data_IF_696773414745
#
_entry.id   IF_696773414745
#
_cell.length_a   1.000
_cell.length_b   1.000
_cell.length_c   1.000
_cell.angle_alpha   90.00
_cell.angle_beta   90.00
_cell.angle_gamma   90.00
#
_symmetry.space_group_name_H-M   'P 1'
#
loop_
_entity.id
_entity.type
_entity.pdbx_description
1 polymer ?
#
# COMPACT_ATOMS: atom_id res chain seq x y z
N UNK A 1 -14.95 -3.44 -11.18
CA UNK A 1 -14.59 -4.15 -10.31
C UNK A 1 -14.64 -3.26 -9.13
N UNK A 2 -15.20 -3.42 -8.00
CA UNK A 2 -15.32 -2.73 -6.97
C UNK A 2 -13.94 -2.89 -6.20
N UNK A 3 -13.00 -1.35 -6.03
CA UNK A 3 -12.08 -1.79 -5.31
C UNK A 3 -11.91 -0.81 -4.17
N UNK A 4 -11.82 -1.56 -2.88
CA UNK A 4 -11.50 -1.48 -1.65
C UNK A 4 -10.31 -1.08 -0.82
N UNK A 5 -9.89 -0.28 -0.20
CA UNK A 5 -8.90 0.48 -0.01
C UNK A 5 -9.51 0.56 1.55
N UNK A 6 -8.81 -0.06 2.76
CA UNK A 6 -8.64 -0.15 4.04
C UNK A 6 -7.68 -0.27 5.06
N UNK A 7 -7.77 0.61 6.14
CA UNK A 7 -7.00 0.13 6.91
C UNK A 7 -7.49 0.52 8.70
N UNK A 8 -6.91 -0.41 9.35
CA UNK A 8 -7.73 -0.85 10.76
C UNK A 8 -6.82 -0.32 12.08
N UNK A 9 -7.78 0.58 12.55
CA UNK A 9 -6.86 1.35 13.88
C UNK A 9 -6.72 0.44 15.64
N UNK A 10 -6.13 -0.20 16.00
CA UNK A 10 -6.16 -0.92 17.04
C UNK A 10 -5.86 -0.15 18.23
N UNK A 11 -6.88 -0.38 19.65
CA UNK A 11 -7.17 0.41 20.49
C UNK A 11 -7.27 -0.72 22.13
N UNK A 12 -6.48 -0.17 23.12
CA UNK A 12 -6.54 -0.55 23.94
C UNK A 12 -8.58 -0.82 24.67
N UNK A 13 -9.00 -0.36 24.61
CA UNK A 13 -10.44 0.64 24.77
C UNK A 13 -11.69 0.70 23.88
N UNK A 14 -13.00 -0.24 24.01
CA UNK A 14 -14.25 0.25 22.81
C UNK A 14 -14.14 1.88 22.82
N UNK A 15 -14.12 2.24 21.32
CA UNK A 15 -14.00 3.40 21.01
C UNK A 15 -15.15 4.25 20.89
N UNK A 16 -15.64 5.60 21.85
CA UNK A 16 -16.68 5.86 21.70
C UNK A 16 -16.54 6.53 20.40
N UNK A 17 -17.31 6.11 19.51
CA UNK A 17 -16.91 7.05 18.14
C UNK A 17 -17.64 8.50 18.08
N UNK A 18 -16.61 9.35 17.83
CA UNK A 18 -16.58 10.94 17.89
C UNK A 18 -16.61 11.22 16.28
N UNK A 19 -17.44 10.69 15.67
CA UNK A 19 -17.45 11.14 14.16
C UNK A 19 -17.53 12.83 13.51
N UNK A 20 -18.02 13.58 14.31
CA UNK A 20 -18.20 14.83 14.28
C UNK A 20 -17.08 15.35 14.44
N UNK A 21 -16.02 14.93 15.75
CA UNK A 21 -14.44 15.26 15.96
C UNK A 21 -13.86 14.76 14.78
N UNK A 22 -13.84 13.56 13.97
CA UNK A 22 -13.08 13.18 13.31
C UNK A 22 -13.41 13.79 12.14
N UNK A 23 -14.27 14.35 11.74
CA UNK A 23 -14.87 15.96 10.23
C UNK A 23 -14.40 16.86 10.82
N UNK A 24 -14.41 17.19 11.92
CA UNK A 24 -13.85 18.57 12.29
C UNK A 24 -12.04 18.81 12.12
N UNK A 25 -11.51 17.63 13.14
CA UNK A 25 -9.99 17.38 13.24
C UNK A 25 -9.38 17.08 11.70
N UNK A 26 -10.37 16.08 10.36
CA UNK A 26 -10.12 16.68 9.38
C UNK A 26 -10.12 17.52 8.70
N UNK A 27 -11.19 18.28 8.93
CA UNK A 27 -11.20 19.91 8.25
C UNK A 27 -10.14 20.80 9.01
N UNK A 28 -9.76 20.74 9.98
CA UNK A 28 -8.40 21.51 10.69
C UNK A 28 -7.36 21.03 10.29
N UNK A 29 -6.55 19.39 10.10
CA UNK A 29 -5.36 19.45 9.86
C UNK A 29 -5.11 19.71 8.11
N UNK A 30 -6.20 19.32 7.19
CA UNK A 30 -6.32 19.08 5.86
C UNK A 30 -7.23 20.18 5.12
N UNK A 31 -7.08 21.03 5.60
CA UNK A 31 -8.04 22.15 4.92
C UNK A 31 -7.59 22.49 3.47
N UNK A 32 -6.88 22.11 2.77
CA UNK A 32 -6.44 22.32 0.87
C UNK A 32 -7.28 20.92 0.66
N UNK A 33 -7.79 20.12 1.08
CA UNK A 33 -8.10 18.44 0.62
C UNK A 33 -9.53 18.78 0.51
N UNK A 34 -10.49 19.60 1.03
CA UNK A 34 -11.87 19.86 0.77
C UNK A 34 -12.20 19.87 2.02
N UNK A 35 -14.10 20.37 2.46
CA UNK A 35 -14.43 20.06 3.28
C UNK A 35 -15.24 18.71 3.65
N UNK A 36 -14.87 18.18 5.00
CA UNK A 36 -15.63 17.14 5.30
C UNK A 36 -17.07 17.06 5.67
N UNK A 37 -18.01 15.97 4.37
CA UNK A 37 -19.14 16.04 5.22
C UNK A 37 -19.52 15.10 6.20
N UNK A 38 -20.02 14.80 7.18
CA UNK A 38 -20.54 13.53 7.42
C UNK A 38 -21.74 13.50 7.13
N UNK A 39 -22.02 11.88 6.86
CA UNK A 39 -23.03 10.83 6.64
C UNK A 39 -23.41 9.77 7.62
N UNK A 40 -24.57 10.33 8.79
CA UNK A 40 -24.53 9.24 9.48
C UNK A 40 -25.20 7.85 8.97
N UNK A 41 -25.10 7.13 9.52
CA UNK A 41 -26.07 5.97 8.91
C UNK A 41 -27.06 5.60 10.29
N UNK A 42 -28.79 6.00 9.98
CA UNK A 42 -29.53 5.80 10.98
C UNK A 42 -29.92 5.09 11.80
N UNK A 43 -29.46 4.58 13.41
CA UNK A 43 -29.62 3.80 13.48
C UNK A 43 -27.96 3.36 13.90
N UNK A 44 -27.79 3.28 13.56
CA UNK A 44 -25.74 2.98 13.88
C UNK A 44 -25.08 3.64 14.56
N UNK A 45 -24.97 3.74 15.84
CA UNK A 45 -23.98 5.01 16.25
C UNK A 45 -22.26 4.15 16.25
N UNK A 46 -22.20 3.02 16.27
CA UNK A 46 -20.87 2.63 15.52
C UNK A 46 -20.22 2.80 14.04
N UNK A 47 -20.99 3.65 13.16
CA UNK A 47 -20.59 3.49 11.64
C UNK A 47 -21.26 5.14 11.00
N UNK A 48 -20.38 5.59 10.42
CA UNK A 48 -20.47 6.91 9.57
C UNK A 48 -19.76 6.69 8.47
N UNK A 49 -20.36 7.36 7.94
CA UNK A 49 -19.59 8.15 6.55
C UNK A 49 -19.21 9.49 6.31
N UNK A 50 -17.99 9.94 6.27
CA UNK A 50 -17.33 11.09 5.91
C UNK A 50 -17.18 11.36 4.09
N UNK A 51 -17.87 11.99 4.12
CA UNK A 51 -17.44 12.57 2.23
C UNK A 51 -16.88 13.61 2.33
N UNK A 52 -15.59 13.38 1.19
CA UNK A 52 -14.55 14.45 0.93
C UNK A 52 -14.16 14.32 -0.57
N UNK A 53 -14.48 15.58 -1.23
CA UNK A 53 -14.78 16.02 -2.47
C UNK A 53 -15.18 14.61 -3.19
N UNK A 54 -16.65 13.74 -2.70
CA UNK A 54 -17.11 13.36 -3.78
C UNK A 54 -16.84 12.01 -3.37
N UNK A 55 -15.57 11.60 -2.79
CA UNK A 55 -14.88 10.44 -2.40
C UNK A 55 -15.64 9.91 -0.90
N UNK A 56 -16.37 8.73 -0.34
CA UNK A 56 -16.35 8.37 0.93
C UNK A 56 -15.67 7.50 1.41
N UNK A 57 -15.22 7.97 2.76
CA UNK A 57 -14.63 7.19 3.76
C UNK A 57 -15.86 6.58 4.47
N UNK A 58 -15.69 5.63 4.75
CA UNK A 58 -16.83 4.61 5.90
C UNK A 58 -15.72 4.26 7.10
N UNK A 59 -16.32 4.71 8.30
CA UNK A 59 -15.62 4.31 9.76
C UNK A 59 -16.74 3.56 10.55
N UNK A 60 -16.26 2.97 10.79
CA UNK A 60 -16.78 1.66 11.64
C UNK A 60 -15.78 1.27 13.42
N UNK A 61 -16.46 1.41 14.02
CA UNK A 61 -15.76 1.20 15.48
C UNK A 61 -16.16 -0.43 15.57
N UNK A 62 -15.47 -0.86 16.18
CA UNK A 62 -15.61 -3.10 16.27
C UNK A 62 -15.12 -3.21 18.45
N UNK A 63 -16.10 -3.16 19.14
CA UNK A 63 -15.93 -3.35 20.38
C UNK A 63 -15.43 -5.09 20.84
N UNK A 64 -14.65 -5.41 19.73
CA UNK A 64 -13.94 -6.73 19.98
C UNK A 64 -12.53 -6.66 19.33
N UNK A 65 -11.31 -7.46 20.03
CA UNK A 65 -9.78 -7.48 19.54
C UNK A 65 -9.96 -7.56 18.28
N UNK A 66 -9.00 -6.92 17.34
CA UNK A 66 -8.50 -7.29 16.12
C UNK A 66 -8.08 -9.66 16.21
N UNK A 67 -8.43 -10.02 14.97
CA UNK A 67 -8.37 -11.18 14.82
C UNK A 67 -6.75 -11.30 15.40
N UNK A 68 -6.33 -11.95 16.24
CA UNK A 68 -4.46 -12.60 16.10
C UNK A 68 -4.15 -13.24 14.53
N UNK A 69 -4.94 -14.25 14.38
CA UNK A 69 -4.42 -15.21 13.09
C UNK A 69 -4.62 -13.94 12.32
N UNK A 70 -4.78 -12.81 12.06
CA UNK A 70 -4.91 -11.92 10.73
C UNK A 70 -3.71 -11.25 11.06
N UNK A 71 -3.18 -11.02 12.06
CA UNK A 71 -1.36 -10.65 12.52
C UNK A 71 -0.27 -11.40 12.01
N UNK A 72 -0.71 -12.45 12.39
CA UNK A 72 0.40 -13.49 12.28
C UNK A 72 1.16 -14.28 10.76
N UNK A 73 0.54 -14.64 9.87
CA UNK A 73 0.52 -15.40 8.51
C UNK A 73 1.52 -14.53 8.05
N UNK A 74 1.13 -13.28 7.61
CA UNK A 74 1.66 -12.63 5.89
C UNK A 74 2.72 -11.64 6.92
N UNK A 75 2.88 -11.46 8.34
CA UNK A 75 4.08 -10.53 8.81
C UNK A 75 5.49 -11.24 9.60
N UNK A 76 5.46 -12.53 9.39
CA UNK A 76 6.51 -13.50 9.40
C UNK A 76 7.07 -13.73 8.18
N UNK A 77 6.49 -13.62 7.13
CA UNK A 77 6.89 -14.03 5.83
C UNK A 77 7.75 -12.68 5.08
N UNK A 78 7.27 -11.40 5.54
CA UNK A 78 7.90 -10.39 5.30
C UNK A 78 8.55 -10.06 6.06
N UNK A 79 9.27 -11.08 6.92
CA UNK A 79 10.22 -10.35 8.03
C UNK A 79 10.34 -9.56 8.59
N UNK A 80 9.10 -8.82 9.09
CA UNK A 80 8.66 -7.95 10.45
C UNK A 80 9.13 -8.70 11.77
N UNK A 81 9.34 -8.13 12.57
CA UNK A 81 9.98 -8.86 13.77
C UNK A 81 8.67 -9.02 14.93
N UNK A 82 7.81 -9.95 14.59
CA UNK A 82 6.79 -10.74 15.22
C UNK A 82 6.72 -9.98 16.64
N UNK A 83 7.96 -9.96 17.08
CA UNK A 83 7.87 -9.40 18.75
C UNK A 83 7.99 -7.96 19.01
N UNK A 84 7.90 -7.20 17.58
CA UNK A 84 7.65 -5.85 17.44
C UNK A 84 6.10 -5.68 17.34
N UNK A 85 5.47 -6.61 16.59
CA UNK A 85 3.77 -6.47 16.14
C UNK A 85 3.48 -6.93 17.42
N UNK A 86 3.62 -8.22 18.01
CA UNK A 86 3.20 -8.64 19.30
C UNK A 86 3.00 -7.36 20.48
N UNK A 87 4.57 -6.69 20.38
CA UNK A 87 4.57 -5.19 21.52
C UNK A 87 3.58 -4.10 21.12
N UNK A 88 3.13 -3.67 19.77
CA UNK A 88 2.39 -2.85 19.51
C UNK A 88 0.87 -3.13 19.31
N UNK A 89 0.42 -4.58 19.48
CA UNK A 89 -0.50 -4.73 19.87
C UNK A 89 -1.12 -5.53 21.11
N UNK A 90 -0.20 -5.24 21.63
CA UNK A 90 -0.41 -5.19 23.50
C UNK A 90 -1.76 -4.78 24.08
N UNK A 91 -2.26 -5.75 24.64
CA UNK A 91 -3.39 -5.10 25.31
C UNK A 91 -4.73 -4.70 24.46
N UNK A 92 -4.33 -5.25 22.76
CA UNK A 92 -5.56 -4.69 22.60
C UNK A 92 -7.15 -5.26 22.72
N UNK A 93 -8.44 -4.34 22.31
CA UNK A 93 -9.54 -4.44 22.78
C UNK A 93 -10.72 -4.32 21.91
N UNK A 94 -10.08 -3.17 20.55
CA UNK A 94 -11.15 -2.97 19.78
C UNK A 94 -10.59 -2.79 18.93
N UNK A 95 -11.21 -2.46 17.46
CA UNK A 95 -10.76 -1.59 16.56
C UNK A 95 -11.36 -0.91 15.82
N UNK A 96 -11.28 -0.31 15.00
CA UNK A 96 -11.82 1.42 13.93
C UNK A 96 -11.55 0.32 12.53
N UNK A 97 -12.52 0.48 11.62
CA UNK A 97 -12.55 0.12 10.36
C UNK A 97 -12.78 1.32 9.60
N UNK A 98 -11.16 1.85 8.73
CA UNK A 98 -11.29 3.30 7.91
C UNK A 98 -11.62 2.74 6.49
N UNK A 99 -12.39 3.09 6.12
CA UNK A 99 -12.37 2.06 4.31
C UNK A 99 -12.66 2.99 2.94
N UNK A 100 -12.58 2.81 2.07
CA UNK A 100 -13.31 3.37 1.08
C UNK A 100 -13.41 2.52 0.23
N UNK A 101 -14.53 2.83 -0.50
CA UNK A 101 -14.93 1.63 -2.05
C UNK A 101 -15.34 2.59 -2.92
N UNK A 102 -14.75 1.99 -3.94
CA UNK A 102 -15.00 2.55 -5.39
C UNK A 102 -15.00 1.82 -6.77
N UNK A 103 -15.50 2.57 -7.45
CA UNK A 103 -15.98 2.17 -8.53
C UNK A 103 -15.31 3.12 -10.18
N UNK A 104 -14.32 2.19 -10.37
CA UNK A 104 -13.07 2.90 -11.33
C UNK A 104 -11.89 1.47 -11.62
N UNK A 105 -10.89 2.06 -12.23
CA UNK A 105 -9.92 1.54 -12.74
C UNK A 105 -8.98 2.70 -13.23
N UNK A 106 -7.56 2.65 -12.83
CA UNK A 106 -6.44 3.50 -12.91
C UNK A 106 -5.73 4.14 -11.61
N UNK A 107 -4.45 3.95 -11.79
CA UNK A 107 -3.51 4.57 -10.78
C UNK A 107 -4.05 5.47 -9.90
N UNK A 108 -4.36 6.21 -10.70
CA UNK A 108 -4.59 7.88 -10.24
C UNK A 108 -5.36 7.56 -9.40
N UNK A 109 -7.08 7.28 -9.60
CA UNK A 109 -8.22 6.77 -8.60
C UNK A 109 -8.04 5.90 -7.47
N UNK A 110 -6.86 4.70 -7.86
CA UNK A 110 -6.26 4.25 -6.91
C UNK A 110 -5.27 4.78 -6.11
N UNK A 111 -4.60 5.57 -6.16
CA UNK A 111 -3.89 6.75 -5.24
C UNK A 111 -4.76 7.89 -4.16
N UNK A 112 -5.50 8.35 -4.95
CA UNK A 112 -6.56 9.20 -4.62
C UNK A 112 -7.31 8.63 -2.95
N UNK A 113 -7.73 7.53 -3.37
CA UNK A 113 -8.77 7.23 -2.31
C UNK A 113 -7.85 6.42 -1.24
N UNK A 114 -6.83 5.89 -1.44
CA UNK A 114 -5.65 5.11 -0.71
C UNK A 114 -4.76 6.35 0.37
N UNK A 115 -4.77 7.94 -0.93
CA UNK A 115 -4.03 8.72 0.20
C UNK A 115 -5.41 9.10 1.30
N UNK A 116 -6.48 9.40 0.78
CA UNK A 116 -7.95 9.99 1.56
C UNK A 116 -7.79 8.85 2.63
N UNK A 117 -7.57 7.39 2.69
CA UNK A 117 -7.98 6.43 3.35
C UNK A 117 -6.48 7.10 4.68
N UNK A 118 -5.43 7.22 4.23
CA UNK A 118 -4.18 7.45 5.25
C UNK A 118 -4.10 8.54 6.21
N UNK A 119 -4.86 9.45 5.11
CA UNK A 119 -4.97 11.19 5.52
C UNK A 119 -6.04 10.66 7.24
N UNK A 120 -7.61 10.42 6.38
CA UNK A 120 -8.71 9.58 7.72
C UNK A 120 -7.87 9.19 8.95
N UNK A 121 -7.39 7.76 8.45
CA UNK A 121 -6.51 7.05 9.69
C UNK A 121 -5.78 7.61 10.50
N UNK A 122 -5.19 8.72 9.92
CA UNK A 122 -3.98 9.25 11.13
C UNK A 122 -4.88 10.13 11.88
N UNK A 123 -6.45 10.56 11.64
CA UNK A 123 -7.18 11.55 12.24
C UNK A 123 -8.03 10.77 13.49
N UNK A 124 -8.31 9.34 13.01
CA UNK A 124 -8.71 8.36 13.83
C UNK A 124 -7.61 7.73 14.74
N UNK A 125 -6.56 7.61 14.75
CA UNK A 125 -5.72 6.71 15.10
C UNK A 125 -5.06 7.85 16.46
N UNK A 126 -5.02 9.52 15.83
CA UNK A 126 -5.10 10.63 16.56
C UNK A 126 -6.51 10.15 17.64
N UNK A 127 -7.56 10.56 17.24
CA UNK A 127 -8.52 10.98 18.45
C UNK A 127 -8.85 9.68 18.98
N UNK A 128 -8.75 8.75 18.99
CA UNK A 128 -8.89 7.15 19.85
C UNK A 128 -7.69 6.53 20.83
N UNK A 129 -6.27 7.71 20.66
CA UNK A 129 -5.42 7.04 20.64
C UNK A 129 -4.96 5.53 20.83
N UNK A 130 -5.02 5.47 19.40
CA UNK A 130 -4.56 3.83 19.09
C UNK A 130 -2.74 3.17 19.22
N UNK A 131 -3.10 2.09 19.46
CA UNK A 131 -1.68 1.56 19.55
C UNK A 131 -0.85 1.11 17.95
N UNK A 132 -1.66 0.97 17.73
CA UNK A 132 -1.30 0.45 16.36
C UNK A 132 -2.15 0.81 14.72
N UNK A 133 -1.71 0.86 13.85
CA UNK A 133 -2.42 0.86 12.63
C UNK A 133 -1.90 -0.49 11.85
N UNK A 134 -3.32 -0.93 11.08
CA UNK A 134 -3.00 -2.45 10.25
C UNK A 134 -3.49 -1.37 8.98
N UNK A 135 -2.40 -1.53 7.54
CA UNK A 135 -2.61 -1.61 6.28
C UNK A 135 -2.86 -3.27 5.86
N UNK A 136 -4.07 -3.92 5.34
CA UNK A 136 -3.68 -4.84 5.28
C UNK A 136 -3.42 -5.65 4.04
N UNK A 137 -3.38 -5.04 3.04
CA UNK A 137 -3.26 -5.30 1.60
C UNK A 137 -1.65 -5.40 2.08
N UNK A 138 -0.66 -4.87 2.23
CA UNK A 138 0.73 -4.71 2.42
C UNK A 138 1.13 -5.46 3.84
N UNK A 139 -0.14 -5.56 4.91
CA UNK A 139 0.33 -6.37 6.13
C UNK A 139 1.18 -5.65 7.31
N UNK A 140 1.06 -4.46 6.80
CA UNK A 140 2.02 -3.53 7.86
C UNK A 140 1.67 -3.26 8.65
N UNK A 141 2.29 -3.21 9.96
CA UNK A 141 1.72 -2.91 11.20
C UNK A 141 2.40 -1.52 12.07
N UNK A 142 2.00 -0.13 12.15
CA UNK A 142 2.73 0.60 12.31
C UNK A 142 2.56 1.19 13.38
N UNK A 143 3.11 2.01 14.23
CA UNK A 143 2.64 3.27 14.97
C UNK A 143 1.48 4.01 14.64
N UNK A 144 0.81 4.93 15.15
CA UNK A 144 -0.14 5.94 14.89
C UNK A 144 0.93 6.78 14.43
N UNK A 145 2.11 7.27 14.49
CA UNK A 145 2.98 8.53 14.69
C UNK A 145 3.52 8.24 13.14
N UNK A 146 4.22 7.26 12.71
CA UNK A 146 4.15 6.26 11.54
C UNK A 146 3.07 7.36 10.42
N UNK A 147 1.93 6.80 10.85
CA UNK A 147 0.87 7.23 9.78
C UNK A 147 0.46 8.56 9.78
N UNK A 148 0.93 9.24 10.58
CA UNK A 148 0.78 10.75 10.73
C UNK A 148 1.93 11.59 9.87
N UNK A 149 3.22 10.38 9.69
CA UNK A 149 4.22 10.78 9.00
C UNK A 149 4.26 10.59 7.50
N UNK A 150 3.09 9.89 7.58
CA UNK A 150 2.92 9.28 6.01
C UNK A 150 2.08 10.05 5.42
N UNK A 151 0.80 10.46 6.21
CA UNK A 151 -0.68 12.01 6.05
C UNK A 151 0.85 12.72 5.52
N UNK A 152 1.88 13.32 6.23
CA UNK A 152 2.57 14.30 5.97
C UNK A 152 3.12 14.39 4.15
N UNK A 153 3.61 13.30 4.29
CA UNK A 153 4.14 12.50 2.86
C UNK A 153 3.05 12.66 1.46
N UNK A 154 1.59 12.08 1.82
CA UNK A 154 0.59 12.22 0.72
C UNK A 154 0.82 13.33 0.62
N UNK A 155 0.50 14.67 1.91
CA UNK A 155 0.57 16.32 1.32
C UNK A 155 1.60 17.01 0.32
N UNK A 156 2.53 16.13 0.58
CA UNK A 156 3.61 16.75 -0.74
C UNK A 156 3.74 16.04 -1.75
N UNK A 157 2.81 15.73 -2.37
CA UNK A 157 2.64 14.61 -3.71
C UNK A 157 3.21 12.90 -3.59
N UNK A 158 3.71 12.41 -2.39
CA UNK A 158 4.45 11.38 -2.43
C UNK A 158 4.07 10.20 -1.66
N UNK A 159 3.54 9.34 -2.52
CA UNK A 159 3.12 7.86 -2.03
C UNK A 159 3.85 7.11 -0.87
N UNK A 160 3.18 7.09 0.20
CA UNK A 160 4.15 6.26 1.24
C UNK A 160 4.55 5.12 1.36
N UNK A 161 4.92 5.10 0.33
CA UNK A 161 5.63 2.90 0.10
C UNK A 161 5.94 2.12 0.97
N UNK A 162 6.09 3.12 2.49
CA UNK A 162 6.36 1.85 3.21
C UNK A 162 5.40 1.34 4.11
N UNK A 163 4.62 2.44 3.66
CA UNK A 163 3.05 1.60 4.27
C UNK A 163 2.35 0.96 3.28
N UNK A 164 1.70 1.44 1.77
CA UNK A 164 1.11 0.62 1.37
C UNK A 164 1.77 -0.46 0.57
N UNK A 165 2.70 -0.72 0.93
CA UNK A 165 3.62 -1.92 0.41
C UNK A 165 4.55 -2.53 1.32
N UNK A 166 4.76 -3.59 1.22
CA UNK A 166 5.78 -4.56 2.25
C UNK A 166 6.60 -4.77 1.18
N UNK A 167 7.49 -5.45 1.78
CA UNK A 167 8.76 -6.16 0.66
C UNK A 167 9.64 -7.44 1.73
N UNK A 168 9.19 -8.58 0.92
CA UNK A 168 9.75 -10.19 1.29
C UNK A 168 10.98 -10.32 1.00
N UNK A 169 12.08 -11.11 1.47
CA UNK A 169 12.60 -11.79 0.85
C UNK A 169 12.35 -13.67 0.57
N UNK A 170 12.55 -13.73 -0.78
CA UNK A 170 12.30 -14.84 -1.30
C UNK A 170 13.45 -15.68 -1.30
N UNK A 171 13.17 -17.38 -1.06
CA UNK A 171 14.22 -17.96 -1.18
C UNK A 171 14.47 -18.75 -2.19
N UNK A 172 14.97 -18.33 -3.53
CA UNK A 172 15.12 -18.41 -4.81
C UNK A 172 15.54 -20.11 -5.11
N UNK A 173 14.94 -21.05 -6.21
CA UNK A 173 15.94 -21.75 -6.14
C UNK A 173 17.41 -21.67 -6.77
N UNK A 174 18.22 -22.48 -5.92
CA UNK A 174 19.34 -22.00 -6.26
C UNK A 174 19.79 -22.29 -7.46
N UNK A 175 20.70 -21.20 -7.86
CA UNK A 175 20.63 -21.12 -9.38
C UNK A 175 22.60 -21.22 -9.69
N UNK A 176 22.86 -21.76 -10.16
CA UNK A 176 24.74 -22.41 -9.85
C UNK A 176 25.51 -22.38 -8.54
N UNK A 177 24.79 -22.47 -7.23
CA UNK A 177 25.37 -23.00 -6.32
C UNK A 177 25.30 -21.76 -5.86
N UNK A 178 25.58 -20.43 -5.90
CA UNK A 178 26.01 -19.19 -5.15
C UNK A 178 24.01 -19.02 -4.20
N UNK A 179 24.72 -17.91 -3.30
CA UNK A 179 23.32 -17.39 -2.41
C UNK A 179 23.03 -16.54 -3.21
N UNK A 180 21.65 -16.83 -3.50
CA UNK A 180 21.02 -15.23 -4.28
C UNK A 180 19.78 -14.67 -3.56
N UNK A 181 19.67 -13.61 -3.77
CA UNK A 181 18.91 -12.54 -3.26
C UNK A 181 17.64 -12.33 -4.12
N UNK A 182 15.90 -13.11 -3.76
CA UNK A 182 14.90 -12.57 -4.72
C UNK A 182 14.49 -11.75 -3.95
N UNK A 183 13.37 -10.95 -4.26
CA UNK A 183 12.82 -9.81 -3.20
C UNK A 183 11.10 -10.25 -4.00
N UNK A 184 10.40 -10.16 -3.34
CA UNK A 184 8.28 -10.03 -3.66
C UNK A 184 8.04 -8.86 -2.54
N UNK A 185 7.08 -8.20 -3.58
CA UNK A 185 6.10 -7.05 -2.80
C UNK A 185 4.87 -7.63 -2.76
N UNK A 186 4.38 -6.53 -2.02
CA UNK A 186 2.62 -6.94 -1.09
C UNK A 186 1.98 -5.51 -1.22
N UNK A 187 0.63 -5.43 -1.69
CA UNK A 187 -0.33 -4.14 -1.30
C UNK A 187 0.21 -3.23 -2.74
N UNK A 188 0.87 -3.82 -3.66
CA UNK A 188 1.12 -2.85 -4.86
C UNK A 188 0.03 -3.27 -6.22
N UNK A 189 -0.05 -4.41 -5.99
CA UNK A 189 -1.55 -4.50 -6.81
C UNK A 189 -2.69 -3.74 -6.93
N UNK A 190 -3.43 -3.67 -5.69
CA UNK A 190 -4.15 -2.63 -5.85
C UNK A 190 -3.92 -1.28 -6.62
N UNK A 191 -3.23 -0.74 -6.44
CA UNK A 191 -2.56 0.30 -7.36
C UNK A 191 -2.39 0.26 -9.16
N UNK A 192 -1.46 -0.95 -9.61
CA UNK A 192 -1.14 -0.77 -10.42
C UNK A 192 -1.50 -2.64 -11.40
N UNK A 193 -1.90 -3.27 -10.88
CA UNK A 193 -3.22 -4.82 -10.88
C UNK A 193 -1.60 -5.77 -10.83
N UNK A 194 -0.24 -5.00 -10.58
CA UNK A 194 0.69 -6.01 -10.00
C UNK A 194 1.17 -6.00 -9.20
N UNK A 195 2.12 -7.11 -8.19
CA UNK A 195 3.42 -6.85 -7.07
C UNK A 195 4.57 -6.98 -7.90
N UNK A 196 5.99 -6.46 -7.67
CA UNK A 196 7.09 -6.64 -7.86
C UNK A 196 7.23 -7.63 -7.25
N UNK A 197 8.21 -8.13 -8.08
CA UNK A 197 9.49 -9.09 -8.29
C UNK A 197 10.55 -8.82 -8.37
N UNK A 198 11.88 -9.19 -7.95
CA UNK A 198 12.96 -9.28 -7.66
C UNK A 198 13.70 -10.21 -8.78
N UNK A 199 14.01 -10.53 -9.61
CA UNK A 199 14.64 -11.66 -10.16
C UNK A 199 16.14 -12.11 -9.36
N UNK A 200 16.20 -13.45 -9.02
CA UNK A 200 17.41 -13.74 -8.28
C UNK A 200 18.56 -12.69 -8.55
N UNK A 201 19.32 -12.02 -7.65
CA UNK A 201 20.51 -11.55 -7.97
C UNK A 201 21.74 -11.43 -6.67
N UNK A 202 22.76 -11.23 -6.72
CA UNK A 202 23.79 -11.76 -5.54
C UNK A 202 23.58 -10.46 -4.95
N UNK A 203 22.93 -9.24 -5.08
CA UNK A 203 22.73 -8.30 -3.95
C UNK A 203 22.28 -8.71 -2.47
N UNK A 204 22.55 -7.96 -1.70
CA UNK A 204 22.59 -8.26 -0.36
C UNK A 204 21.39 -7.80 -0.05
N UNK A 205 20.63 -8.71 0.80
CA UNK A 205 18.88 -8.11 1.34
C UNK A 205 18.34 -6.82 1.29
N UNK A 206 19.60 -6.08 1.82
CA UNK A 206 19.08 -4.46 2.42
C UNK A 206 19.29 -3.86 0.74
N UNK A 207 20.05 -4.13 -0.22
CA UNK A 207 20.68 -3.10 -1.18
C UNK A 207 18.71 -3.52 -2.31
N UNK A 208 19.12 -5.18 -2.43
CA UNK A 208 17.79 -5.59 -3.02
C UNK A 208 16.40 -5.11 -2.78
N UNK A 209 16.17 -4.38 -1.28
CA UNK A 209 14.91 -4.04 -0.74
C UNK A 209 14.77 -2.84 -1.05
N UNK A 210 16.01 -1.90 -1.13
CA UNK A 210 16.13 -0.54 -1.13
C UNK A 210 15.91 -0.35 -2.47
N UNK A 211 15.92 -1.33 -3.73
CA UNK A 211 15.79 -1.20 -4.80
C UNK A 211 14.59 -1.63 -5.23
N UNK A 212 14.10 -2.18 -4.88
CA UNK A 212 12.47 -2.46 -4.59
C UNK A 212 11.69 -1.25 -4.12
N UNK A 213 11.87 -0.80 -3.46
CA UNK A 213 11.27 0.42 -2.73
C UNK A 213 11.53 1.31 -3.46
N UNK A 214 12.45 1.91 -4.41
CA UNK A 214 12.23 2.53 -5.44
C UNK A 214 11.86 2.48 -6.69
N UNK A 215 11.76 1.32 -7.07
CA UNK A 215 10.55 0.88 -8.11
C UNK A 215 9.50 1.31 -7.69
N UNK A 216 9.17 0.41 -6.57
CA UNK A 216 7.51 1.00 -6.25
C UNK A 216 7.03 2.28 -5.97
N UNK A 217 8.26 2.91 -5.36
CA UNK A 217 7.69 4.52 -5.50
C UNK A 217 8.17 5.55 -7.09
N UNK A 218 8.87 5.05 -7.97
CA UNK A 218 8.34 5.30 -9.36
C UNK A 218 7.36 5.05 -10.16
N UNK A 219 6.70 3.44 -9.90
CA UNK A 219 5.53 2.87 -10.29
C UNK A 219 4.48 3.93 -10.03
N UNK A 220 4.33 3.98 -8.84
CA UNK A 220 2.88 4.83 -7.96
C UNK A 220 3.25 6.19 -8.78
N UNK A 221 4.53 7.04 -8.70
CA UNK A 221 4.46 8.40 -9.30
C UNK A 221 4.21 8.42 -10.80
N UNK A 222 3.80 6.85 -11.30
CA UNK A 222 3.84 7.48 -13.11
C UNK A 222 5.13 7.44 -14.01
N UNK A 223 6.16 7.26 -12.91
CA UNK A 223 7.30 7.67 -13.38
C UNK A 223 7.82 6.24 -14.53
N UNK A 224 7.26 5.92 -15.23
CA UNK A 224 7.86 4.98 -15.84
C UNK A 224 6.92 4.84 -17.93
N UNK A 225 7.50 4.09 -18.62
CA UNK A 225 7.61 4.12 -20.09
C UNK A 225 7.76 2.57 -20.24
N UNK A 226 6.08 2.65 -21.28
CA UNK A 226 5.96 1.18 -22.06
C UNK A 226 7.34 1.33 -22.97
N UNK A 227 8.27 -0.20 -23.21
CA UNK A 227 8.98 -0.38 -23.97
C UNK A 227 8.71 -1.83 -25.05
N UNK A 228 9.58 -1.68 -25.38
CA UNK A 228 9.41 -3.28 -26.66
C UNK A 228 8.94 -4.52 -25.90
N UNK A 229 8.03 -5.34 -26.52
CA UNK A 229 8.17 -6.43 -25.89
C UNK A 229 7.30 -6.79 -24.68
N UNK A 230 6.89 -5.66 -24.06
CA UNK A 230 6.00 -5.93 -22.51
C UNK A 230 7.24 -5.16 -21.47
N UNK A 231 8.33 -4.80 -22.06
CA UNK A 231 9.25 -4.18 -20.81
C UNK A 231 8.68 -2.78 -20.58
N UNK A 232 9.24 -2.21 -19.69
CA UNK A 232 9.17 -0.88 -19.09
C UNK A 232 10.21 0.00 -19.30
N UNK A 233 10.34 1.22 -19.15
CA UNK A 233 11.44 1.84 -18.53
C UNK A 233 11.39 2.38 -17.67
N UNK A 234 11.93 2.64 -16.40
CA UNK A 234 11.64 3.44 -15.62
C UNK A 234 12.43 4.30 -15.21
N UNK A 235 12.05 5.62 -15.47
CA UNK A 235 12.79 7.43 -15.77
C UNK A 235 14.14 7.38 -14.80
N UNK A 236 15.20 7.42 -14.88
CA UNK A 236 16.48 7.98 -13.83
C UNK A 236 16.42 7.34 -13.03
N UNK A 237 16.50 5.72 -13.29
CA UNK A 237 17.30 4.80 -12.33
C UNK A 237 18.05 4.67 -12.71
N UNK A 238 18.84 4.90 -11.19
CA UNK A 238 20.42 4.94 -11.29
C UNK A 238 20.70 3.59 -11.56
N UNK A 239 20.34 2.59 -11.88
CA UNK A 239 20.63 1.35 -11.82
C UNK A 239 20.46 0.51 -13.55
N UNK A 240 20.76 0.19 -14.09
CA UNK A 240 20.66 -0.61 -15.29
C UNK A 240 19.36 -1.74 -15.34
N UNK A 241 18.35 -2.16 -14.60
CA UNK A 241 17.96 -2.68 -14.85
C UNK A 241 16.57 -3.33 -15.43
N UNK A 242 16.49 -4.47 -16.59
CA UNK A 242 15.65 -4.69 -16.86
C UNK A 242 14.37 -4.42 -16.23
N UNK A 243 13.33 -4.28 -16.71
CA UNK A 243 11.53 -4.38 -16.36
C UNK A 243 10.94 -4.42 -17.10
N UNK A 244 10.09 -5.29 -16.52
CA UNK A 244 9.50 -6.33 -17.43
C UNK A 244 7.41 -6.82 -16.91
N UNK A 245 6.68 -6.42 -17.51
CA UNK A 245 5.43 -6.84 -17.04
C UNK A 245 4.99 -8.03 -17.22
N UNK A 246 4.60 -9.26 -16.53
CA UNK A 246 4.74 -10.57 -16.71
C UNK A 246 3.15 -10.96 -15.63
N UNK A 247 2.28 -11.51 -16.76
CA UNK A 247 0.95 -11.97 -15.97
C UNK A 247 0.96 -12.96 -15.24
N UNK A 248 2.47 -13.56 -15.20
CA UNK A 248 2.84 -14.96 -13.63
C UNK A 248 4.36 -14.28 -12.99
N UNK A 249 4.36 -14.31 -11.88
CA UNK A 249 5.19 -14.11 -11.34
C UNK A 249 6.41 -15.33 -11.21
N UNK A 250 7.56 -14.69 -11.05
CA UNK A 250 8.55 -15.76 -11.69
C UNK A 250 9.05 -15.91 -10.04
N UNK A 251 9.16 -15.64 -8.90
CA UNK A 251 8.61 -15.60 -8.02
C UNK A 251 7.43 -16.26 -6.94
N UNK A 252 6.48 -15.95 -7.76
CA UNK A 252 5.34 -16.64 -7.22
C UNK A 252 4.51 -16.94 -8.78
N UNK A 253 4.51 -17.69 -9.23
CA UNK A 253 3.58 -18.86 -9.94
C UNK A 253 2.00 -18.47 -9.71
N UNK A 254 1.28 -17.89 -10.62
CA UNK A 254 -0.06 -17.32 -10.75
C UNK A 254 -0.39 -15.88 -10.15
N UNK A 255 0.35 -15.25 -9.84
CA UNK A 255 0.67 -13.66 -9.45
C UNK A 255 1.15 -13.00 -10.68
N UNK A 256 0.16 -11.68 -10.92
CA UNK A 256 0.70 -10.67 -11.83
C UNK A 256 2.09 -10.18 -11.26
N UNK A 257 2.88 -9.62 -11.75
CA UNK A 257 4.15 -9.10 -11.72
C UNK A 257 4.61 -8.00 -12.58
N UNK A 258 5.50 -7.09 -11.95
CA UNK A 258 6.49 -6.25 -12.28
C UNK A 258 7.87 -6.99 -12.31
N UNK A 259 8.48 -7.49 -13.18
CA UNK A 259 9.75 -7.91 -12.98
C UNK A 259 10.98 -7.21 -13.16
N UNK A 260 12.15 -7.23 -11.85
CA UNK A 260 12.77 -6.13 -12.01
C UNK A 260 14.25 -7.41 -12.58
N UNK A 261 15.19 -7.35 -13.10
CA UNK A 261 16.04 -7.93 -13.71
C UNK A 261 17.43 -7.13 -13.60
N UNK A 262 18.42 -7.41 -12.11
CA UNK A 262 19.35 -6.82 -12.64
C UNK A 262 20.45 -7.23 -13.33
N UNK A 263 21.61 -6.41 -14.31
CA UNK A 263 22.37 -7.01 -15.32
C UNK A 263 23.20 -8.21 -14.59
N UNK A 264 23.59 -7.88 -13.52
CA UNK A 264 24.14 -9.21 -12.95
C UNK A 264 23.17 -10.48 -12.18
N UNK A 265 21.69 -10.48 -12.09
CA UNK A 265 21.26 -11.47 -12.16
C UNK A 265 21.42 -12.92 -13.17
N UNK A 266 21.16 -13.93 -12.49
CA UNK A 266 21.37 -15.35 -13.12
C UNK A 266 20.18 -15.62 -14.36
N UNK A 267 19.20 -15.01 -14.78
CA UNK A 267 18.15 -14.63 -15.98
C UNK A 267 18.02 -14.08 -16.45
N UNK A 268 17.60 -13.83 -17.59
CA UNK A 268 17.76 -12.93 -18.48
C UNK A 268 15.62 -12.57 -19.06
N UNK A 269 15.78 -11.17 -19.69
CA UNK A 269 14.74 -10.92 -19.91
C UNK A 269 13.71 -12.14 -20.42
N UNK A 270 14.86 -12.08 -21.73
CA UNK A 270 14.35 -13.12 -22.49
C UNK A 270 13.52 -14.46 -21.94
N UNK A 271 14.36 -14.90 -21.12
CA UNK A 271 13.87 -16.21 -20.44
C UNK A 271 12.25 -15.98 -19.93
N UNK A 272 12.37 -15.06 -19.18
CA UNK A 272 11.24 -14.55 -18.82
C UNK A 272 9.74 -14.57 -19.50
N UNK A 273 10.28 -14.05 -20.76
CA UNK A 273 8.88 -13.92 -22.01
C UNK A 273 8.09 -14.95 -22.59
N UNK A 274 8.15 -16.10 -22.42
CA UNK A 274 7.79 -17.37 -23.16
C UNK A 274 6.20 -17.26 -22.16
N UNK A 275 5.57 -16.44 -21.46
CA UNK A 275 4.76 -16.61 -20.17
C UNK A 275 3.57 -15.27 -20.24
N UNK A 276 3.71 -14.30 -20.97
CA UNK A 276 2.82 -13.34 -20.78
C UNK A 276 2.36 -12.47 -21.47
N UNK A 277 0.78 -11.79 -21.69
CA UNK A 277 -0.07 -11.54 -22.42
C UNK A 277 -0.41 -10.37 -22.40
N UNK A 278 -1.27 -9.08 -23.09
CA UNK A 278 -0.40 -7.57 -23.75
C UNK A 278 -1.47 -6.31 -23.00
N UNK A 279 -1.70 -6.59 -21.69
CA UNK A 279 -2.51 -5.64 -21.61
C UNK A 279 -1.97 -4.51 -20.39
N UNK A 280 -1.08 -3.21 -20.35
CA UNK A 280 -0.71 -2.46 -19.40
C UNK A 280 -1.80 -1.49 -19.12
N UNK A 281 -1.56 -1.18 -17.76
CA UNK A 281 -2.51 -0.41 -17.09
C UNK A 281 -3.07 1.44 -17.59
N UNK A 282 -4.16 1.39 -17.51
CA UNK A 282 -4.43 2.92 -17.58
C UNK A 282 -4.42 3.93 -16.98
N UNK A 283 -4.60 4.91 -17.31
CA UNK A 283 -4.00 6.11 -16.14
C UNK A 283 -5.43 7.01 -16.46
N UNK A 284 -6.83 6.98 -15.52
CA UNK A 284 -7.57 7.98 -15.15
C UNK A 284 -7.95 8.44 -13.68
N UNK A 285 -7.70 9.62 -13.66
CA UNK A 285 -8.33 10.06 -12.23
C UNK A 285 -7.69 11.54 -12.13
N UNK A 286 -7.87 12.61 -12.32
CA UNK A 286 -6.78 13.87 -12.26
C UNK A 286 -7.73 14.75 -11.20
N UNK A 287 -9.02 14.70 -11.04
CA UNK A 287 -9.57 15.97 -9.98
C UNK A 287 -9.43 15.58 -8.63
N UNK A 288 -9.58 14.68 -7.58
CA UNK A 288 -9.05 14.10 -6.62
C UNK A 288 -7.37 14.47 -6.00
N UNK A 289 -6.90 13.96 -7.16
CA UNK A 289 -5.20 13.72 -6.65
C UNK A 289 -4.78 15.14 -7.09
N UNK A 290 -5.17 16.14 -7.96
CA UNK A 290 -4.37 17.27 -7.94
C UNK A 290 -4.96 18.31 -7.13
N UNK A 291 -5.64 17.81 -5.99
CA UNK A 291 -5.48 18.38 -4.82
C UNK A 291 -5.14 17.95 -3.72
N UNK A 292 -4.95 16.29 -3.86
CA UNK A 292 -3.95 15.59 -2.48
C UNK A 292 -2.50 16.10 -2.99
N UNK A 293 -1.84 15.85 -3.91
CA UNK A 293 -0.67 15.36 -4.76
C UNK A 293 -0.06 16.61 -5.53
N UNK A 294 -1.25 17.75 -6.14
CA UNK A 294 -0.65 18.69 -6.61
C UNK A 294 -0.31 19.01 -8.32
N UNK A 295 -0.56 17.20 -8.83
CA UNK A 295 -0.78 16.30 -10.55
C UNK A 295 -1.54 17.20 -10.92
N UNK A 296 -1.39 17.93 -12.23
CA UNK A 296 -2.18 17.73 -13.29
C UNK A 296 -1.67 17.88 -14.70
#
# INVERSE_FOLDING_TARGET
>A
MSIRVEAYVLMKRAWRADFEGVASDFEWRYPQIGKPRLMRNRGNDHQAAIVVEGAQVEISAVSAPYPQEQLHPPMRTLGHDAAEVDRLTEGQAAYAVVSTSFDGDGLDINLAHAALVTLMTGVVAHRANALAVIWPDSWVCQTPKAFEDAAASVLRGQAPVNLWCAFAQSNPPQLGGAEMTGIVSFGLRKFIGRELELAPTPAVPGEAIACMREAARRLLAGEWEPADYGEIALKSFASPLGVRLADQGFLRPGMPAVVLVAPEAAVDLRTLARKTGKDAPAAEGAGLLKRIFGRG
#
